data_IF_392945774685
#
_entry.id   IF_392945774685
#
_cell.length_a   1.000
_cell.length_b   1.000
_cell.length_c   1.000
_cell.angle_alpha   90.00
_cell.angle_beta   90.00
_cell.angle_gamma   90.00
#
_symmetry.space_group_name_H-M   'P 1'
#
loop_
_entity.id
_entity.type
_entity.pdbx_description
1 polymer ?
#
# COMPACT_ATOMS: atom_id res chain seq x y z
N UNK A 1 -15.35 38.68 -6.74
CA UNK A 1 -13.78 38.31 -6.72
C UNK A 1 -14.05 37.57 -5.32
N UNK A 2 -13.47 36.20 -5.38
CA UNK A 2 -13.43 35.78 -4.05
C UNK A 2 -12.17 35.68 -3.40
N UNK A 3 -12.37 36.10 -1.66
CA UNK A 3 -12.06 36.21 -0.89
C UNK A 3 -10.84 35.84 -0.53
N UNK A 4 -9.88 36.11 0.20
CA UNK A 4 -8.48 35.93 0.13
C UNK A 4 -8.64 34.59 1.14
N UNK A 5 -9.74 34.47 2.14
CA UNK A 5 -9.93 33.27 2.58
C UNK A 5 -10.05 32.29 1.66
N UNK A 6 -11.36 32.23 0.77
CA UNK A 6 -12.05 31.77 0.29
C UNK A 6 -10.57 30.84 -1.10
N UNK A 7 -10.26 31.87 -1.86
CA UNK A 7 -8.82 30.99 -2.74
C UNK A 7 -7.82 30.84 -2.03
N UNK A 8 -7.64 30.37 -0.35
CA UNK A 8 -6.41 29.93 0.06
C UNK A 8 -6.86 28.66 0.78
N UNK A 9 -8.29 28.42 1.09
CA UNK A 9 -9.07 26.92 0.77
C UNK A 9 -9.37 26.25 -0.43
N UNK A 10 -9.82 26.71 -1.40
CA UNK A 10 -9.09 26.27 -2.75
C UNK A 10 -7.99 26.17 -2.83
N UNK A 11 -7.35 26.51 -3.00
CA UNK A 11 -5.73 26.17 -2.69
C UNK A 11 -5.44 24.70 -2.08
N UNK A 12 -5.50 24.71 -1.05
CA UNK A 12 -5.05 24.24 0.31
C UNK A 12 -6.03 22.55 -0.29
N UNK A 13 -7.11 22.53 -0.91
CA UNK A 13 -7.62 21.54 -1.04
C UNK A 13 -7.14 21.15 -2.54
N UNK A 14 -6.59 21.50 -3.62
CA UNK A 14 -6.31 21.56 -4.58
C UNK A 14 -4.68 21.12 -4.69
N UNK A 15 -4.12 21.19 -3.50
CA UNK A 15 -2.87 20.32 -3.01
C UNK A 15 -3.04 19.00 -2.21
N UNK A 16 -3.83 18.88 -1.56
CA UNK A 16 -4.49 17.69 -0.86
C UNK A 16 -4.94 16.62 -2.17
N UNK A 17 -5.72 17.04 -3.26
CA UNK A 17 -5.87 15.67 -4.54
C UNK A 17 -4.93 15.55 -4.90
N UNK A 18 -3.84 16.92 -5.30
CA UNK A 18 -2.69 16.15 -6.17
C UNK A 18 -1.94 15.33 -5.41
N UNK A 19 -1.58 15.24 -4.03
CA UNK A 19 -1.49 14.54 -3.16
C UNK A 19 -1.44 12.90 -3.18
N UNK A 20 -2.89 13.14 -3.11
CA UNK A 20 -4.05 11.93 -2.98
C UNK A 20 -3.72 11.48 -4.66
N UNK A 21 -3.57 12.09 -5.78
CA UNK A 21 -3.46 11.52 -6.92
C UNK A 21 -2.29 11.00 -7.23
N UNK A 22 -0.86 11.44 -6.34
CA UNK A 22 0.77 10.87 -6.41
C UNK A 22 0.46 9.48 -5.61
N UNK A 23 -0.28 9.46 -4.61
CA UNK A 23 -0.53 8.45 -3.75
C UNK A 23 -0.89 7.16 -4.80
N UNK A 24 -2.11 7.35 -4.40
CA UNK A 24 -2.88 6.41 -5.91
C UNK A 24 -2.53 5.77 -7.10
N UNK A 25 -1.68 6.31 -7.80
CA UNK A 25 -0.93 5.73 -8.89
C UNK A 25 0.49 5.98 -8.36
N UNK A 26 0.87 5.30 -7.66
CA UNK A 26 2.50 5.40 -7.47
C UNK A 26 2.83 4.11 -6.13
N UNK A 27 1.27 3.87 -4.94
CA UNK A 27 1.42 3.08 -4.29
C UNK A 27 1.36 1.54 -4.72
N UNK A 28 0.87 1.12 -5.94
CA UNK A 28 1.44 -0.14 -6.33
C UNK A 28 2.95 -0.53 -6.41
N UNK A 29 3.20 0.49 -7.27
CA UNK A 29 4.57 -0.05 -7.62
C UNK A 29 5.86 -0.04 -6.60
N UNK A 30 5.54 0.83 -5.57
CA UNK A 30 6.02 0.84 -4.06
C UNK A 30 5.63 -0.46 -3.87
N UNK A 31 4.57 -1.15 -3.55
CA UNK A 31 3.89 -2.10 -3.03
C UNK A 31 4.90 -3.63 -3.48
N UNK A 32 5.13 -3.61 -5.15
CA UNK A 32 5.84 -4.16 -5.63
C UNK A 32 7.42 -4.06 -5.37
N UNK A 33 8.03 -2.77 -4.72
CA UNK A 33 9.05 -3.03 -5.01
C UNK A 33 9.64 -3.52 -3.37
N UNK A 34 8.92 -3.28 -2.77
CA UNK A 34 9.20 -3.62 -0.85
C UNK A 34 9.06 -5.18 -1.10
N UNK A 35 10.77 -5.56 -0.06
CA UNK A 35 10.50 -6.93 0.04
C UNK A 35 9.95 -6.99 1.85
N UNK A 36 9.41 -6.09 2.39
CA UNK A 36 8.85 -6.22 3.49
C UNK A 36 7.07 -6.71 3.37
N UNK A 37 6.93 -7.76 3.53
CA UNK A 37 5.59 -8.53 2.64
C UNK A 37 4.98 -8.85 4.15
N UNK A 38 5.50 -9.11 4.91
CA UNK A 38 4.37 -9.32 6.59
C UNK A 38 4.07 -8.27 7.47
N UNK A 39 4.71 -7.08 7.23
CA UNK A 39 4.74 -5.61 7.89
C UNK A 39 3.44 -5.27 7.05
N UNK A 40 2.48 -4.18 7.84
CA UNK A 40 1.45 -3.03 7.40
C UNK A 40 2.05 -2.67 6.38
N UNK A 41 1.38 -2.18 5.77
CA UNK A 41 1.89 -1.03 4.57
C UNK A 41 2.46 0.14 5.43
N UNK A 42 1.18 0.47 6.28
CA UNK A 42 1.30 1.93 7.08
C UNK A 42 2.68 1.61 7.92
N UNK A 43 3.35 0.61 8.19
CA UNK A 43 4.78 0.09 8.81
C UNK A 43 5.58 0.65 8.03
N UNK A 44 5.16 0.12 7.04
CA UNK A 44 6.25 0.06 5.44
C UNK A 44 7.11 0.98 5.19
N UNK A 45 5.67 1.90 5.15
CA UNK A 45 5.41 3.50 4.65
C UNK A 45 6.49 4.37 5.58
N UNK A 46 6.45 4.20 7.11
CA UNK A 46 6.81 4.84 7.59
C UNK A 46 7.71 5.03 8.52
N UNK A 47 7.99 3.60 8.78
CA UNK A 47 8.95 2.87 9.80
C UNK A 47 10.31 2.21 8.87
N UNK A 48 9.93 1.62 8.05
CA UNK A 48 11.15 0.55 7.48
C UNK A 48 11.58 1.29 6.15
N UNK A 49 10.46 1.25 5.35
CA UNK A 49 11.20 2.15 3.62
C UNK A 49 10.61 3.21 3.45
N UNK A 50 10.85 4.50 4.40
CA UNK A 50 10.43 5.67 4.24
C UNK A 50 11.50 6.46 2.97
N UNK A 51 12.51 5.82 2.72
CA UNK A 51 13.12 6.26 1.57
C UNK A 51 12.72 5.80 0.52
N UNK A 52 12.40 4.76 0.10
CA UNK A 52 11.86 4.16 -0.95
C UNK A 52 10.27 4.46 -1.27
N UNK A 53 9.90 4.83 0.21
CA UNK A 53 8.61 5.46 -0.74
C UNK A 53 8.39 6.86 -0.86
N UNK A 54 9.55 7.87 -0.47
CA UNK A 54 9.73 9.12 -1.31
C UNK A 54 10.10 8.83 -2.84
N UNK A 55 11.23 8.28 -2.68
CA UNK A 55 11.83 7.89 -4.28
C UNK A 55 10.88 7.63 -5.14
N UNK A 56 9.67 6.16 -4.71
CA UNK A 56 8.99 5.66 -6.11
C UNK A 56 7.74 7.13 -5.94
N UNK A 57 6.96 7.46 -4.63
CA UNK A 57 5.88 8.24 -4.91
C UNK A 57 5.67 9.60 -4.83
N UNK A 58 6.93 10.48 -4.42
CA UNK A 58 7.50 11.75 -4.18
C UNK A 58 7.04 12.17 -3.30
N UNK A 59 6.29 11.49 -1.68
CA UNK A 59 5.38 11.80 -1.19
C UNK A 59 6.57 11.49 -0.03
N UNK A 60 6.47 12.63 1.03
CA UNK A 60 7.63 12.51 2.41
C UNK A 60 6.15 11.59 3.28
N UNK A 61 6.66 11.32 4.68
CA UNK A 61 6.04 10.59 5.44
C UNK A 61 4.80 11.29 6.45
N UNK A 62 5.68 12.61 6.20
CA UNK A 62 4.46 14.01 6.38
C UNK A 62 3.61 13.67 5.76
N UNK A 63 3.30 14.02 4.28
CA UNK A 63 2.36 14.11 3.27
C UNK A 63 1.53 12.93 3.94
N UNK A 64 1.97 11.74 3.69
CA UNK A 64 1.20 10.61 4.35
C UNK A 64 0.30 10.80 5.32
N UNK A 65 1.24 11.03 6.67
CA UNK A 65 0.69 11.06 7.42
C UNK A 65 -0.69 12.24 7.24
N UNK A 66 -0.47 13.39 6.47
CA UNK A 66 -1.48 14.34 6.27
C UNK A 66 -2.63 13.78 5.55
N UNK A 67 -2.77 13.05 4.74
CA UNK A 67 -3.71 12.28 4.00
C UNK A 67 -4.32 11.60 5.19
N UNK A 68 -3.48 10.60 5.89
CA UNK A 68 -4.38 9.81 7.42
C UNK A 68 -5.22 10.69 7.87
N UNK A 69 -4.52 11.48 8.67
CA UNK A 69 -5.45 12.63 9.56
C UNK A 69 -6.69 13.38 8.78
N UNK A 70 -6.76 13.45 7.58
CA UNK A 70 -7.89 14.15 6.76
C UNK A 70 -9.01 12.72 6.48
N UNK A 71 -8.39 11.76 6.89
CA UNK A 71 -9.41 10.81 6.58
C UNK A 71 -9.71 10.45 5.40
N UNK A 72 -8.88 10.60 4.13
CA UNK A 72 -9.13 10.18 2.72
C UNK A 72 -9.25 8.93 2.59
N UNK A 73 -8.35 8.28 3.28
CA UNK A 73 -8.47 6.92 3.39
C UNK A 73 -9.50 6.12 4.01
N UNK A 74 -10.30 4.75 3.16
CA UNK A 74 -11.53 4.16 3.82
C UNK A 74 -10.24 3.11 3.92
N UNK A 75 -9.84 2.67 5.41
CA UNK A 75 -9.12 1.74 6.38
C UNK A 75 -9.49 0.05 5.29
N UNK A 76 -10.86 -0.05 5.16
CA UNK A 76 -11.24 -1.54 5.06
C UNK A 76 -10.97 -1.48 3.35
N UNK A 77 -11.54 -0.45 2.50
CA UNK A 77 -11.09 -0.83 1.18
C UNK A 77 -9.33 -0.65 0.93
N UNK A 78 -8.46 -0.05 1.65
CA UNK A 78 -7.26 -0.30 1.33
C UNK A 78 -7.01 -1.99 1.89
N UNK A 79 -7.48 -2.39 2.55
CA UNK A 79 -6.71 -3.31 3.08
C UNK A 79 -7.46 -4.50 1.98
N UNK A 80 -8.64 -4.15 1.50
CA UNK A 80 -9.17 -5.52 0.69
C UNK A 80 -8.49 -4.90 -0.79
N UNK A 81 -7.82 -4.07 -0.97
CA UNK A 81 -6.89 -3.55 -2.27
C UNK A 81 -5.86 -4.05 -2.41
N UNK A 82 -5.40 -4.05 -1.13
CA UNK A 82 -4.08 -4.40 -0.85
C UNK A 82 -3.68 -5.85 -0.75
N UNK A 83 -4.51 -6.61 0.02
CA UNK A 83 -4.46 -7.97 -0.37
C UNK A 83 -4.70 -8.79 -1.47
N UNK A 84 -5.77 -7.81 -2.57
CA UNK A 84 -6.08 -8.42 -3.63
C UNK A 84 -5.03 -8.40 -4.90
N UNK A 85 -4.35 -7.10 -4.12
CA UNK A 85 -2.73 -6.65 -5.10
C UNK A 85 -1.57 -7.50 -5.30
N UNK A 86 -1.49 -7.60 -3.77
CA UNK A 86 -0.42 -9.08 -3.25
C UNK A 86 -0.77 -10.63 -3.96
N UNK A 87 -1.96 -10.56 -3.60
CA UNK A 87 -2.65 -12.26 -4.36
C UNK A 87 -2.73 -12.58 -5.79
N UNK A 88 -2.65 -11.21 -6.40
CA UNK A 88 -2.97 -11.35 -7.97
C UNK A 88 -1.15 -11.17 -8.47
N UNK A 89 -0.27 -10.55 -7.64
CA UNK A 89 1.02 -10.45 -8.12
C UNK A 89 1.93 -11.99 -7.92
N UNK A 90 1.30 -12.53 -6.67
CA UNK A 90 1.97 -14.22 -6.59
C UNK A 90 1.45 -15.07 -7.13
N UNK A 91 0.17 -14.63 -7.83
CA UNK A 91 -0.64 -15.67 -8.61
C UNK A 91 0.31 -16.08 -10.19
N UNK A 92 0.59 -14.09 -10.26
CA UNK A 92 1.18 -14.16 -11.62
C UNK A 92 2.92 -14.52 -12.04
N UNK A 93 3.23 -14.49 -10.79
CA UNK A 93 5.22 -14.84 -10.96
C UNK A 93 4.61 -16.09 -10.65
N UNK A 94 4.08 -16.76 -9.95
CA UNK A 94 3.73 -18.21 -9.81
C UNK A 94 3.81 -19.26 -11.40
N UNK A 95 2.82 -18.48 -11.95
CA UNK A 95 2.54 -18.86 -13.28
C UNK A 95 4.13 -18.67 -14.33
N UNK A 96 4.67 -17.65 -14.06
CA UNK A 96 5.91 -17.77 -15.19
C UNK A 96 7.21 -18.38 -14.22
N UNK A 97 7.12 -19.30 -13.13
CA UNK A 97 7.84 -19.83 -12.69
C UNK A 97 8.64 -19.11 -11.48
N UNK A 98 8.69 -18.41 -11.00
CA UNK A 98 9.10 -17.12 -9.81
C UNK A 98 8.51 -17.50 -8.60
N UNK A 99 8.88 -18.40 -7.94
CA UNK A 99 8.55 -17.70 -6.35
C UNK A 99 8.95 -16.20 -5.96
N UNK A 100 8.35 -15.46 -5.64
CA UNK A 100 8.91 -13.83 -4.86
C UNK A 100 9.54 -13.72 -3.73
N UNK A 101 8.61 -15.04 -3.21
CA UNK A 101 8.30 -14.56 -1.76
C UNK A 101 8.19 -15.81 -0.85
N UNK A 102 9.08 -16.94 -1.55
CA UNK A 102 9.24 -18.25 -0.55
C UNK A 102 9.02 -18.43 0.86
N UNK A 103 8.04 -19.25 1.69
CA UNK A 103 7.71 -19.62 3.02
C UNK A 103 7.05 -18.06 3.47
N UNK A 104 6.30 -17.47 3.02
CA UNK A 104 5.31 -16.28 3.60
C UNK A 104 4.28 -16.93 4.11
N UNK A 105 3.92 -16.82 5.49
CA UNK A 105 3.32 -17.48 6.56
C UNK A 105 1.77 -16.17 6.77
N UNK A 106 2.19 -14.88 6.51
CA UNK A 106 1.61 -13.94 6.42
C UNK A 106 1.50 -13.00 5.53
N UNK A 107 0.18 -11.88 5.96
CA UNK A 107 0.42 -10.91 4.78
C UNK A 107 0.68 -9.70 5.50
N UNK A 108 1.07 -8.61 5.33
CA UNK A 108 0.40 -7.36 6.04
C UNK A 108 -0.19 -6.48 4.70
N UNK A 109 -1.71 -6.01 5.70
CA UNK A 109 -2.19 -5.41 4.28
C UNK A 109 -2.11 -3.99 4.76
N UNK A 110 -2.92 -3.04 4.85
CA UNK A 110 -3.02 -1.50 4.93
C UNK A 110 -2.42 -1.37 6.14
N UNK A 111 -3.39 -1.50 7.52
CA UNK A 111 -3.24 -1.42 8.38
C UNK A 111 -3.55 -2.68 9.50
N UNK A 112 -3.35 -4.24 8.89
CA UNK A 112 -3.39 -5.20 9.41
C UNK A 112 -3.35 -6.40 8.77
N UNK A 113 -2.72 -7.54 9.47
CA UNK A 113 -1.82 -8.84 9.52
C UNK A 113 -2.80 -9.80 8.97
N UNK A 114 -2.94 -10.68 8.22
CA UNK A 114 -3.74 -11.53 7.99
C UNK A 114 -2.69 -12.84 7.99
N UNK A 115 -2.98 -14.23 8.22
CA UNK A 115 -2.44 -15.64 7.63
C UNK A 115 -2.56 -15.34 6.52
N UNK A 116 -1.94 -16.31 5.87
CA UNK A 116 -1.82 -16.81 4.19
C UNK A 116 -2.35 -18.33 4.29
N UNK A 117 -3.79 -18.40 3.59
CA UNK A 117 -3.93 -19.79 3.67
C UNK A 117 -3.07 -20.80 3.07
N UNK A 118 -2.06 -21.76 3.82
CA UNK A 118 -2.10 -22.87 3.59
C UNK A 118 -1.99 -23.21 2.01
N UNK A 119 -1.72 -23.58 1.22
CA UNK A 119 -2.59 -24.71 0.31
C UNK A 119 -2.83 -26.25 1.04
N UNK A 120 -3.97 -27.17 0.95
CA UNK A 120 -3.98 -27.92 1.37
C UNK A 120 -3.51 -29.00 0.63
N UNK A 121 -1.92 -29.53 1.48
CA UNK A 121 -1.58 -30.76 0.65
C UNK A 121 -2.10 -31.93 0.97
N UNK A 122 -3.25 -32.48 0.58
CA UNK A 122 -3.37 -33.66 0.12
C UNK A 122 -2.52 -34.83 -0.23
N UNK A 123 -2.09 -35.79 1.75
CA UNK A 123 -1.22 -36.68 1.62
C UNK A 123 -1.89 -37.51 0.46
N UNK A 124 -1.19 -38.24 -0.54
CA UNK A 124 -1.91 -39.24 -1.59
C UNK A 124 -1.09 -40.14 -0.62
N UNK A 125 -1.69 -41.11 0.82
CA UNK A 125 -1.23 -41.99 0.65
C UNK A 125 -0.84 -43.11 -0.75
N UNK A 126 0.11 -43.68 -0.54
CA UNK A 126 0.58 -44.81 -1.23
C UNK A 126 0.87 -45.99 -0.17
#
# INVERSE_FOLDING_TARGET
QLTDEEKEYKSKRKLVQEKLIKFATRIPAFMYLTDFRENTLQDVITKLEPDLFLAVTGLTVQDFHLLVQLKVFNTEQMNQAVFAFRRYEDASLRYTGIDSHPGLTHYGLYDTVVVREQPVTYETGV
#
